data_IF_232408764599
#
_entry.id   IF_232408764599
#
_cell.length_a   1.000
_cell.length_b   1.000
_cell.length_c   1.000
_cell.angle_alpha   90.00
_cell.angle_beta   90.00
_cell.angle_gamma   90.00
#
_symmetry.space_group_name_H-M   'P 1'
#
loop_
_entity.id
_entity.type
_entity.pdbx_description
1 polymer ?
#
# COMPACT_ATOMS: atom_id res chain seq x y z
N UNK A 1 9.49 35.43 27.22
CA UNK A 1 7.49 35.11 27.67
C UNK A 1 7.51 34.39 28.62
N UNK A 2 7.14 35.44 29.82
CA UNK A 2 7.17 35.65 31.55
C UNK A 2 6.44 34.24 31.92
N UNK A 3 7.43 33.18 32.95
CA UNK A 3 6.44 32.34 34.00
C UNK A 3 5.42 32.76 34.53
N UNK A 4 4.28 33.93 34.45
CA UNK A 4 3.48 34.60 34.83
C UNK A 4 2.51 34.05 34.19
N UNK A 5 2.99 34.26 32.44
CA UNK A 5 2.27 33.88 31.07
C UNK A 5 1.74 32.88 30.88
N UNK A 6 2.94 31.71 30.97
CA UNK A 6 2.64 30.82 31.04
C UNK A 6 1.61 29.59 32.34
N UNK A 7 1.78 30.41 33.45
CA UNK A 7 0.61 29.86 34.14
C UNK A 7 -0.97 30.31 34.18
N UNK A 8 -1.57 31.69 33.26
CA UNK A 8 -2.55 32.70 32.99
C UNK A 8 -2.93 31.64 31.92
N UNK A 9 -1.96 31.27 30.67
CA UNK A 9 -2.67 30.04 29.73
C UNK A 9 -3.10 28.88 30.11
N UNK A 10 -2.10 28.39 31.14
CA UNK A 10 -2.66 26.74 31.88
C UNK A 10 -4.05 27.10 32.58
N UNK A 11 -4.72 28.08 32.84
CA UNK A 11 -5.48 28.69 34.03
C UNK A 11 -6.73 28.74 32.59
N UNK A 12 -6.44 29.52 31.85
CA UNK A 12 -7.60 29.45 30.77
C UNK A 12 -7.45 28.29 29.54
N UNK A 13 -6.60 27.65 29.54
CA UNK A 13 -7.07 26.01 29.04
C UNK A 13 -7.78 25.24 29.55
N UNK A 14 -7.34 25.64 31.01
CA UNK A 14 -8.11 24.35 32.13
C UNK A 14 -9.59 24.58 32.32
N UNK A 15 -9.81 25.87 32.07
CA UNK A 15 -11.06 26.91 32.21
C UNK A 15 -12.13 25.93 30.75
N UNK A 16 -11.54 26.37 30.14
CA UNK A 16 -11.89 25.87 28.52
C UNK A 16 -12.26 24.80 28.51
N UNK A 17 -11.26 23.43 29.30
CA UNK A 17 -11.50 21.84 29.16
C UNK A 17 -12.46 21.51 29.75
N UNK A 18 -12.78 22.69 30.68
CA UNK A 18 -14.03 21.69 32.19
C UNK A 18 -14.96 22.33 31.40
N UNK A 19 -15.23 23.09 30.74
CA UNK A 19 -16.69 23.62 29.75
C UNK A 19 -16.88 22.82 28.62
N UNK A 20 -15.98 21.95 28.45
CA UNK A 20 -15.73 21.00 26.83
C UNK A 20 -15.42 19.64 27.77
N UNK A 21 -15.63 19.81 28.98
CA UNK A 21 -15.64 17.91 29.24
C UNK A 21 -16.64 16.74 28.34
N UNK A 22 -18.20 17.41 28.18
CA UNK A 22 -18.50 16.73 27.36
C UNK A 22 -18.27 16.10 25.89
N UNK A 23 -17.52 17.31 25.45
CA UNK A 23 -17.05 16.97 23.93
C UNK A 23 -15.57 16.27 23.94
N UNK A 24 -14.69 16.00 25.01
CA UNK A 24 -13.62 15.17 25.09
C UNK A 24 -12.98 14.31 23.83
N UNK A 25 -14.31 13.45 24.02
CA UNK A 25 -14.52 12.54 22.85
C UNK A 25 -14.41 12.84 20.93
N UNK A 26 -14.84 13.63 20.85
CA UNK A 26 -14.75 14.40 19.48
C UNK A 26 -13.01 14.58 19.76
N UNK A 27 -12.10 15.55 20.41
CA UNK A 27 -10.71 15.59 20.20
C UNK A 27 -10.12 14.45 20.35
N UNK A 28 -10.27 13.31 20.74
CA UNK A 28 -9.66 12.21 20.63
C UNK A 28 -9.91 11.53 18.94
N UNK A 29 -11.29 11.98 18.46
CA UNK A 29 -11.48 11.47 17.16
C UNK A 29 -10.76 12.59 16.02
N UNK A 30 -10.60 13.73 16.18
CA UNK A 30 -10.34 14.70 15.14
C UNK A 30 -8.14 14.67 15.91
N UNK A 31 -7.99 13.99 16.75
CA UNK A 31 -6.36 13.90 16.68
C UNK A 31 -6.02 12.51 15.98
N UNK A 32 -6.81 11.43 16.41
CA UNK A 32 -6.47 10.17 15.52
C UNK A 32 -7.06 10.26 13.86
N UNK A 33 -7.76 11.08 13.30
CA UNK A 33 -7.64 11.25 11.98
C UNK A 33 -6.60 12.10 11.65
N UNK A 34 -5.86 12.78 12.74
CA UNK A 34 -4.85 13.54 12.11
C UNK A 34 -3.52 13.28 12.22
N UNK A 35 -3.37 12.14 13.04
CA UNK A 35 -2.19 10.93 12.96
C UNK A 35 -2.28 10.34 11.90
N UNK A 36 -3.88 9.84 10.98
CA UNK A 36 -3.79 9.00 10.20
C UNK A 36 -3.07 9.95 8.60
N UNK A 37 -3.23 11.11 9.17
CA UNK A 37 -3.10 12.23 7.86
C UNK A 37 -2.05 12.25 7.44
N UNK A 38 -1.20 13.03 9.12
CA UNK A 38 0.32 13.01 9.03
C UNK A 38 0.86 12.14 8.59
N UNK A 39 0.78 10.53 9.39
CA UNK A 39 1.63 9.62 8.07
C UNK A 39 1.36 9.81 7.15
N UNK A 40 0.61 9.77 6.31
CA UNK A 40 0.69 9.55 5.08
C UNK A 40 1.55 10.56 4.14
N UNK A 41 1.58 11.93 4.95
CA UNK A 41 2.30 12.90 4.70
C UNK A 41 3.81 12.90 4.39
N UNK A 42 4.16 11.81 5.38
CA UNK A 42 5.54 11.85 5.43
C UNK A 42 6.78 11.40 4.77
N UNK A 43 7.59 12.13 3.95
CA UNK A 43 7.81 11.85 3.13
C UNK A 43 8.95 10.54 3.66
N UNK A 44 9.17 10.23 4.88
CA UNK A 44 10.48 9.05 5.45
C UNK A 44 9.21 8.53 6.11
N UNK A 45 9.57 6.78 6.03
CA UNK A 45 8.93 5.92 7.20
C UNK A 45 9.22 5.45 8.19
N UNK A 46 8.34 6.07 9.24
CA UNK A 46 8.41 5.91 10.57
C UNK A 46 8.95 4.70 11.26
N UNK A 47 9.81 4.29 11.82
CA UNK A 47 10.25 3.14 12.55
C UNK A 47 8.39 2.86 13.23
N UNK A 48 8.31 1.14 13.18
CA UNK A 48 7.32 1.06 14.30
C UNK A 48 7.70 0.96 15.58
N UNK A 49 8.90 1.08 16.14
CA UNK A 49 9.11 0.83 17.06
C UNK A 49 8.98 2.43 18.07
N UNK A 50 9.56 3.53 17.34
CA UNK A 50 8.95 4.61 17.31
C UNK A 50 7.95 5.10 17.61
N UNK A 51 6.99 4.51 17.04
CA UNK A 51 5.53 5.13 17.06
C UNK A 51 4.95 4.34 18.06
N UNK A 52 5.21 2.77 18.84
CA UNK A 52 5.25 2.18 19.86
C UNK A 52 5.49 2.57 21.43
N UNK A 53 6.93 3.65 21.25
CA UNK A 53 7.51 3.96 22.00
C UNK A 53 6.71 5.32 22.61
N UNK A 54 6.45 6.10 21.96
CA UNK A 54 5.40 7.18 22.06
C UNK A 54 4.21 6.83 22.92
N UNK A 55 3.65 5.53 22.36
CA UNK A 55 2.21 5.32 22.91
C UNK A 55 2.63 4.97 24.23
N UNK A 56 3.15 4.11 24.37
CA UNK A 56 3.97 3.57 25.58
C UNK A 56 4.16 4.46 26.53
N UNK A 57 4.76 5.56 26.47
CA UNK A 57 5.05 6.37 27.21
C UNK A 57 3.61 7.41 27.82
N UNK A 58 3.17 7.68 26.77
CA UNK A 58 2.07 8.64 26.98
C UNK A 58 0.73 7.80 27.83
N UNK A 59 0.97 6.67 27.93
CA UNK A 59 0.41 5.51 28.43
C UNK A 59 0.24 5.56 29.66
N UNK A 60 1.55 5.19 29.78
CA UNK A 60 2.58 5.50 31.52
C UNK A 60 2.24 7.27 32.21
N UNK A 61 1.97 7.97 31.20
CA UNK A 61 2.01 9.18 31.43
C UNK A 61 0.45 9.46 32.13
N UNK A 62 -0.45 8.88 31.62
CA UNK A 62 -1.80 8.73 32.13
C UNK A 62 -2.25 8.25 33.57
N UNK A 63 -1.46 7.33 33.79
CA UNK A 63 -1.58 6.52 35.19
C UNK A 63 -1.00 7.07 36.15
N UNK A 64 0.18 7.29 36.13
CA UNK A 64 0.68 8.57 36.80
C UNK A 64 0.88 9.59 37.41
N UNK A 65 0.11 10.27 36.40
CA UNK A 65 -0.39 11.76 36.13
C UNK A 65 -2.06 11.80 37.20
N UNK A 66 -2.51 12.51 38.04
CA UNK A 66 -3.40 12.66 38.24
C UNK A 66 -4.13 14.18 38.11
N UNK A 67 -3.60 14.70 37.80
CA UNK A 67 -4.28 16.30 36.69
C UNK A 67 -4.98 15.77 35.61
N UNK A 68 -6.55 16.31 35.76
CA UNK A 68 -7.52 16.08 34.64
C UNK A 68 -6.42 16.47 33.11
N UNK A 69 -5.74 17.96 33.50
CA UNK A 69 -5.00 18.19 32.22
C UNK A 69 -3.71 17.68 31.45
N UNK A 70 -3.24 17.21 32.52
CA UNK A 70 -2.10 16.10 32.13
C UNK A 70 -2.42 14.67 31.15
N UNK A 71 -4.20 14.27 32.04
CA UNK A 71 -4.53 12.98 31.14
C UNK A 71 -5.39 13.14 29.99
N UNK A 72 -5.90 14.69 29.63
CA UNK A 72 -5.94 14.63 27.95
C UNK A 72 -5.48 15.20 27.50
N UNK A 73 -4.23 15.68 27.50
CA UNK A 73 -2.57 15.95 26.44
C UNK A 73 -2.71 14.07 26.12
N UNK A 74 -2.23 13.73 27.20
CA UNK A 74 -1.77 12.29 27.16
C UNK A 74 -2.65 11.37 26.15
N UNK A 75 -4.29 11.86 26.19
CA UNK A 75 -5.18 10.99 25.46
C UNK A 75 -5.23 11.68 23.87
N UNK A 76 -4.91 12.93 24.24
CA UNK A 76 -4.70 13.18 22.53
C UNK A 76 -3.42 12.70 21.51
N UNK A 77 -2.06 12.37 22.76
CA UNK A 77 -1.13 11.90 22.05
C UNK A 77 -0.74 9.89 21.56
N UNK A 78 -1.59 9.92 22.69
CA UNK A 78 -2.15 8.07 22.41
C UNK A 78 -3.07 8.09 21.17
N UNK A 79 -4.13 9.02 21.29
CA UNK A 79 -5.34 8.78 19.64
C UNK A 79 -4.24 8.77 18.79
N UNK A 80 -3.71 10.05 18.59
CA UNK A 80 -2.86 10.75 17.21
C UNK A 80 -1.86 9.35 16.98
N UNK A 81 -0.58 8.58 17.82
CA UNK A 81 -0.22 7.40 17.97
C UNK A 81 -1.01 6.28 17.35
N UNK A 82 -2.05 6.06 17.62
CA UNK A 82 -2.80 4.89 17.45
C UNK A 82 -3.16 5.06 16.11
N UNK A 83 -3.81 6.37 15.60
CA UNK A 83 -4.02 6.97 14.59
C UNK A 83 -2.58 6.65 13.11
N UNK A 84 -1.25 7.10 13.51
CA UNK A 84 -0.19 6.37 13.05
C UNK A 84 -0.13 5.20 12.78
N UNK A 85 -0.59 4.20 13.72
CA UNK A 85 -0.21 3.00 13.79
C UNK A 85 -0.98 2.31 12.98
N UNK A 86 -2.49 2.73 12.83
CA UNK A 86 -3.20 1.78 11.98
C UNK A 86 -2.90 2.43 10.57
N UNK A 87 -2.11 3.63 9.82
CA UNK A 87 -1.68 3.92 9.04
C UNK A 87 -0.65 3.21 8.25
N UNK A 88 0.68 2.64 9.20
CA UNK A 88 1.42 1.65 9.36
C UNK A 88 1.38 0.11 9.10
N UNK A 89 0.42 -0.14 9.91
CA UNK A 89 0.11 -1.47 9.70
C UNK A 89 -1.27 -2.06 8.17
N UNK A 90 -1.68 -0.62 7.66
CA UNK A 90 -2.37 -1.05 6.68
C UNK A 90 -1.38 -1.22 5.67
N UNK A 91 -0.36 0.35 5.58
CA UNK A 91 0.84 -0.44 4.49
C UNK A 91 1.93 -1.64 4.51
N UNK A 92 1.67 -2.22 6.01
CA UNK A 92 2.40 -3.26 5.68
C UNK A 92 1.62 -4.31 5.84
N UNK A 93 0.70 -4.62 5.68
CA UNK A 93 -0.43 -5.53 5.05
C UNK A 93 -0.71 -5.53 3.78
N UNK A 94 -0.78 -4.36 3.00
CA UNK A 94 -0.27 -4.28 1.80
C UNK A 94 0.84 -4.88 1.05
N UNK A 95 0.50 -6.58 1.05
CA UNK A 95 1.21 -7.10 0.41
C UNK A 95 1.30 -6.71 -1.59
N UNK A 96 1.53 -5.13 -1.66
CA UNK A 96 1.98 -5.10 -3.23
C UNK A 96 2.86 -5.93 -3.86
N UNK A 97 2.38 -7.03 -4.06
CA UNK A 97 4.20 -8.14 -5.27
C UNK A 97 3.62 -7.34 -6.51
N UNK A 98 4.46 -6.32 -6.40
CA UNK A 98 4.74 -5.26 -7.58
C UNK A 98 6.20 -5.38 -7.97
N UNK A 99 6.12 -5.36 -8.97
CA UNK A 99 7.53 -5.74 -9.95
C UNK A 99 8.45 -4.08 -9.91
N UNK A 100 9.51 -3.78 -9.08
CA UNK A 100 9.56 -2.85 -9.01
C UNK A 100 10.89 -2.32 -10.08
N UNK A 101 11.44 -3.39 -10.86
CA UNK A 101 12.33 -3.04 -12.06
C UNK A 101 11.64 -4.06 -13.19
N UNK A 102 12.10 -3.42 -14.24
CA UNK A 102 11.88 -4.53 -15.64
C UNK A 102 13.02 -5.96 -15.52
N UNK A 103 12.35 -6.65 -15.29
CA UNK A 103 12.99 -8.48 -15.38
C UNK A 103 12.49 -9.11 -16.45
N UNK A 104 14.07 -9.49 -17.01
CA UNK A 104 13.53 -10.52 -18.10
C UNK A 104 13.68 -11.99 -17.51
N UNK A 105 12.51 -12.94 -17.51
CA UNK A 105 12.50 -14.19 -16.87
C UNK A 105 11.40 -15.43 -17.73
N UNK A 106 11.76 -16.82 -17.64
CA UNK A 106 10.59 -17.33 -17.56
C UNK A 106 9.41 -17.54 -16.83
N UNK A 107 8.94 -17.23 -17.05
CA UNK A 107 7.41 -17.25 -16.68
C UNK A 107 6.61 -18.66 -16.69
N UNK A 108 5.88 -18.64 -15.95
CA UNK A 108 4.91 -20.07 -16.05
C UNK A 108 3.51 -19.47 -15.57
N UNK A 109 1.95 -19.91 -15.75
CA UNK A 109 1.01 -19.67 -16.07
C UNK A 109 -0.09 -20.48 -16.42
N UNK A 110 -1.58 -20.28 -16.37
CA UNK A 110 -2.51 -20.46 -16.95
C UNK A 110 -3.39 -19.55 -18.08
N UNK A 111 -3.91 -19.80 -18.85
CA UNK A 111 -4.20 -18.66 -19.65
C UNK A 111 -5.88 -18.33 -19.22
N UNK A 112 -6.00 -17.11 -18.74
CA UNK A 112 -7.10 -16.57 -18.45
C UNK A 112 -8.13 -16.07 -19.49
N UNK A 113 -7.59 -15.36 -19.94
CA UNK A 113 -8.44 -14.81 -21.21
C UNK A 113 -7.43 -14.07 -22.73
N UNK A 114 -7.71 -14.24 -23.69
CA UNK A 114 -6.82 -13.53 -24.66
C UNK A 114 -7.72 -12.61 -25.73
N UNK A 115 -6.85 -11.39 -25.89
CA UNK A 115 -7.97 -10.64 -26.63
C UNK A 115 -6.86 -10.45 -27.80
N UNK A 116 -7.30 -10.46 -29.20
CA UNK A 116 -6.54 -9.57 -30.44
C UNK A 116 -6.33 -9.04 -30.67
N UNK A 117 -4.60 -8.24 -30.95
CA UNK A 117 -5.00 -6.69 -30.83
C UNK A 117 -4.20 -6.55 -32.81
N UNK A 118 -3.75 -5.42 -32.97
CA UNK A 118 -3.58 -5.32 -34.44
C UNK A 118 -1.80 -5.82 -34.26
N UNK A 119 -1.34 -6.08 -33.40
CA UNK A 119 0.46 -6.30 -33.86
C UNK A 119 0.67 -7.52 -32.71
N UNK A 120 -0.59 -8.55 -32.82
CA UNK A 120 -0.51 -10.08 -32.23
C UNK A 120 -1.47 -10.18 -31.02
N UNK A 121 -1.05 -11.03 -29.83
CA UNK A 121 -2.81 -11.45 -28.77
C UNK A 121 -1.82 -10.67 -27.57
N UNK A 122 -2.23 -10.31 -26.88
CA UNK A 122 -2.97 -9.76 -25.44
C UNK A 122 -3.53 -11.11 -24.38
N UNK A 123 -2.42 -11.83 -23.83
CA UNK A 123 -3.03 -12.98 -23.30
C UNK A 123 -2.94 -12.36 -21.69
N UNK A 124 -4.06 -12.97 -20.64
CA UNK A 124 -3.87 -12.36 -19.32
C UNK A 124 -3.92 -14.24 -18.89
N UNK A 125 -2.35 -13.85 -18.24
CA UNK A 125 -2.14 -15.35 -17.43
C UNK A 125 -2.43 -15.16 -15.88
N UNK A 126 -2.67 -16.12 -15.13
CA UNK A 126 -3.72 -16.75 -14.23
C UNK A 126 -2.47 -17.54 -13.16
N UNK A 127 -2.21 -17.08 -11.93
CA UNK A 127 -0.88 -17.96 -11.07
C UNK A 127 0.01 -17.96 -11.67
N UNK A 128 0.67 -16.79 -12.13
CA UNK A 128 2.30 -16.41 -12.34
C UNK A 128 2.79 -16.77 -11.75
N UNK A 129 3.98 -18.01 -12.32
CA UNK A 129 5.20 -18.12 -11.03
C UNK A 129 6.54 -17.44 -12.10
N UNK A 130 7.20 -17.04 -11.49
CA UNK A 130 8.25 -16.33 -12.10
C UNK A 130 9.75 -16.69 -11.54
N UNK A 131 10.36 -17.64 -12.43
CA UNK A 131 11.65 -18.08 -11.99
C UNK A 131 12.67 -17.53 -11.17
N UNK A 132 12.61 -15.73 -12.13
CA UNK A 132 14.00 -15.05 -11.07
C UNK A 132 13.46 -14.68 -9.79
N UNK A 133 12.33 -14.58 -9.35
CA UNK A 133 11.10 -14.17 -8.44
C UNK A 133 10.98 -15.24 -7.64
N UNK A 134 11.55 -16.91 -7.72
CA UNK A 134 11.15 -17.50 -6.87
C UNK A 134 12.00 -17.93 -5.67
N UNK A 135 13.23 -16.90 -5.71
CA UNK A 135 14.03 -16.74 -4.64
C UNK A 135 12.63 -16.47 -3.16
N UNK A 136 12.01 -16.13 -3.77
CA UNK A 136 10.81 -15.29 -2.60
C UNK A 136 9.30 -16.11 -2.61
N UNK A 137 9.13 -17.01 -3.42
CA UNK A 137 8.10 -17.70 -3.40
C UNK A 137 6.95 -16.86 -3.78
N UNK A 138 7.19 -15.76 -4.48
CA UNK A 138 6.19 -14.83 -4.96
C UNK A 138 5.35 -15.27 -5.97
N UNK A 139 4.16 -15.80 -6.11
CA UNK A 139 2.84 -16.01 -7.11
C UNK A 139 2.37 -14.83 -7.55
N UNK A 140 2.36 -13.98 -8.89
CA UNK A 140 1.49 -13.38 -8.98
C UNK A 140 -0.20 -14.05 -9.70
N UNK A 141 -0.78 -12.88 -9.27
CA UNK A 141 -2.13 -13.46 -9.59
C UNK A 141 -2.73 -13.21 -11.19
N UNK A 142 -2.33 -12.29 -12.02
CA UNK A 142 -2.69 -12.12 -13.02
C UNK A 142 -1.55 -11.28 -13.70
N UNK A 143 -0.81 -11.23 -14.82
CA UNK A 143 -0.04 -10.98 -15.56
C UNK A 143 -0.87 -10.78 -16.70
N UNK A 144 -0.71 -9.54 -17.54
CA UNK A 144 -0.88 -9.22 -18.49
C UNK A 144 0.26 -9.05 -19.57
N UNK A 145 -0.03 -9.99 -21.03
CA UNK A 145 1.46 -10.49 -22.00
C UNK A 145 0.92 -9.82 -23.09
N UNK A 146 1.55 -9.11 -23.88
CA UNK A 146 1.68 -8.83 -25.12
C UNK A 146 2.51 -9.49 -26.06
N UNK A 147 1.62 -10.35 -27.13
CA UNK A 147 2.73 -11.51 -27.35
C UNK A 147 2.61 -11.27 -29.13
N UNK A 148 3.70 -10.83 -30.22
CA UNK A 148 3.37 -11.04 -31.82
C UNK A 148 2.96 -12.29 -32.15
N UNK A 149 2.00 -11.98 -33.46
CA UNK A 149 1.47 -13.02 -33.96
C UNK A 149 1.76 -14.02 -34.18
N UNK A 150 3.72 -13.86 -34.80
CA UNK A 150 4.16 -15.13 -34.81
C UNK A 150 4.20 -16.25 -33.69
N UNK A 151 3.81 -16.34 -32.36
CA UNK A 151 4.00 -17.19 -31.13
C UNK A 151 2.63 -17.30 -30.63
N UNK A 152 1.25 -16.88 -32.12
CA UNK A 152 0.07 -16.74 -31.53
C UNK A 152 -0.44 -17.98 -31.99
N UNK A 153 0.27 -19.20 -32.56
CA UNK A 153 -0.18 -20.26 -33.07
C UNK A 153 -0.09 -21.36 -31.55
N UNK A 154 -1.44 -22.22 -32.43
CA UNK A 154 -1.60 -22.93 -31.08
C UNK A 154 -1.48 -23.12 -29.78
N UNK A 155 -2.54 -21.91 -29.47
CA UNK A 155 -2.37 -21.85 -27.60
C UNK A 155 -4.38 -21.33 -27.33
N UNK A 156 -5.32 -22.09 -26.75
CA UNK A 156 -5.91 -21.84 -26.11
C UNK A 156 -6.50 -21.70 -24.83
N UNK A 157 -7.18 -20.99 -24.46
CA UNK A 157 -7.75 -20.53 -23.19
C UNK A 157 -7.32 -22.01 -22.26
N UNK A 158 -6.93 -21.51 -21.25
CA UNK A 158 -6.80 -22.52 -20.14
C UNK A 158 -5.49 -23.58 -20.53
N UNK A 159 -4.87 -23.39 -21.01
CA UNK A 159 -3.39 -23.94 -21.66
C UNK A 159 -2.64 -22.95 -20.52
N UNK A 160 -1.66 -24.62 -19.87
CA UNK A 160 -0.16 -24.01 -19.36
C UNK A 160 0.61 -23.87 -19.93
N UNK A 161 0.97 -22.27 -20.10
CA UNK A 161 2.34 -22.09 -20.65
C UNK A 161 3.05 -21.65 -19.82
N UNK A 162 4.77 -21.90 -21.23
CA UNK A 162 5.74 -21.06 -20.45
C UNK A 162 6.40 -20.32 -21.08
N UNK A 163 6.86 -19.14 -21.26
CA UNK A 163 7.32 -18.48 -21.69
C UNK A 163 8.52 -17.24 -21.32
N UNK A 164 9.44 -16.88 -21.80
CA UNK A 164 10.34 -15.86 -21.44
C UNK A 164 9.67 -14.81 -21.45
N UNK A 165 9.02 -13.62 -20.71
CA UNK A 165 8.99 -12.21 -21.38
C UNK A 165 9.62 -11.40 -20.14
N UNK A 166 9.37 -10.22 -20.80
CA UNK A 166 10.10 -9.07 -20.51
C UNK A 166 8.69 -8.52 -19.44
N UNK A 167 9.05 -8.44 -18.45
CA UNK A 167 7.98 -7.78 -17.23
C UNK A 167 8.14 -6.79 -16.47
N UNK A 168 7.24 -5.42 -16.71
CA UNK A 168 6.90 -4.79 -15.85
C UNK A 168 6.02 -4.10 -14.65
N UNK A 169 6.20 -2.87 -14.20
CA UNK A 169 4.96 -2.59 -13.29
C UNK A 169 4.26 -1.81 -14.59
N UNK A 170 2.57 -2.21 -14.38
CA UNK A 170 1.63 -1.39 -15.09
C UNK A 170 1.75 -0.09 -15.30
N UNK A 171 2.14 1.05 -16.27
CA UNK A 171 2.45 1.73 -16.83
C UNK A 171 1.50 3.07 -16.07
N UNK A 172 1.48 4.12 -15.43
CA UNK A 172 0.87 5.04 -14.91
C UNK A 172 0.55 5.93 -16.33
N UNK A 173 -0.41 7.19 -16.02
CA UNK A 173 -0.50 7.91 -16.80
C UNK A 173 0.05 8.52 -17.74
N UNK A 174 0.24 8.79 -18.75
CA UNK A 174 1.24 9.04 -19.65
C UNK A 174 1.44 10.74 -19.77
N UNK A 175 -0.04 11.19 -19.98
CA UNK A 175 -0.32 12.74 -19.63
C UNK A 175 -0.69 12.91 -18.22
N UNK A 176 -1.11 14.13 -18.28
CA UNK A 176 -1.67 15.12 -17.33
C UNK A 176 -3.49 15.08 -17.28
N UNK A 177 -4.06 14.20 -16.34
CA UNK A 177 -5.51 14.18 -16.69
C UNK A 177 -5.56 13.07 -17.75
N UNK A 178 -5.06 12.75 -18.38
CA UNK A 178 -4.90 11.88 -19.46
C UNK A 178 -5.47 10.14 -18.78
N UNK A 179 -5.65 9.12 -19.65
CA UNK A 179 -5.47 7.73 -19.09
C UNK A 179 -4.88 7.07 -18.55
N UNK A 180 -5.05 6.84 -17.28
CA UNK A 180 -4.32 6.20 -16.48
C UNK A 180 -4.56 4.40 -16.11
N UNK A 181 -3.58 3.92 -17.30
CA UNK A 181 -3.34 2.30 -17.59
C UNK A 181 -2.91 1.85 -16.25
N UNK A 182 -2.39 2.00 -15.52
CA UNK A 182 -1.96 1.73 -14.22
C UNK A 182 -2.83 1.62 -13.18
N UNK A 183 -3.99 2.35 -12.90
CA UNK A 183 -5.48 2.43 -12.24
C UNK A 183 -6.32 1.39 -12.47
N UNK A 184 -6.42 1.20 -14.00
CA UNK A 184 -7.42 0.40 -14.54
C UNK A 184 -6.41 -0.95 -14.13
N UNK A 185 -5.75 -0.93 -15.08
CA UNK A 185 -4.60 -2.82 -14.35
C UNK A 185 -5.12 -3.11 -12.76
N UNK A 186 -4.45 -2.12 -12.11
CA UNK A 186 -5.55 -2.23 -10.59
C UNK A 186 -6.63 -2.42 -10.56
N UNK A 187 -7.38 -2.04 -11.09
CA UNK A 187 -8.93 -2.53 -10.89
C UNK A 187 -9.39 -3.85 -11.54
N UNK A 188 -8.49 -3.87 -12.21
CA UNK A 188 -8.42 -5.52 -13.11
C UNK A 188 -7.93 -6.50 -12.41
N UNK A 189 -7.40 -6.09 -11.29
CA UNK A 189 -6.03 -6.92 -10.70
C UNK A 189 -5.21 -7.82 -11.26
N UNK A 190 -4.88 -6.98 -12.29
CA UNK A 190 -3.64 -7.10 -12.84
C UNK A 190 -2.47 -6.41 -11.83
N UNK A 191 -1.34 -7.34 -11.50
CA UNK A 191 -0.53 -7.51 -10.69
C UNK A 191 1.23 -6.74 -11.36
N UNK A 192 0.90 -7.16 -13.09
CA UNK A 192 2.24 -6.84 -13.96
C UNK A 192 1.97 -7.00 -14.96
N UNK A 193 2.48 -6.31 -16.30
CA UNK A 193 2.38 -5.93 -17.86
C UNK A 193 3.56 -6.51 -18.28
N UNK A 194 3.31 -6.88 -19.47
CA UNK A 194 4.90 -7.85 -20.23
C UNK A 194 4.85 -7.56 -21.35
N UNK A 195 5.81 -8.36 -22.30
CA UNK A 195 6.48 -8.77 -23.69
C UNK A 195 6.93 -9.71 -23.61
N UNK A 196 6.41 -10.57 -24.86
CA UNK A 196 7.05 -12.12 -25.20
C UNK A 196 8.11 -12.12 -25.60
N UNK A 197 9.13 -12.48 -25.54
CA UNK A 197 10.34 -12.84 -26.47
C UNK A 197 10.68 -13.97 -26.57
N UNK A 198 10.09 -15.04 -26.60
CA UNK A 198 10.49 -16.36 -26.60
C UNK A 198 8.40 -17.08 -27.24
N UNK A 199 8.71 -18.06 -28.34
CA UNK A 199 7.23 -18.54 -28.40
C UNK A 199 6.80 -19.27 -26.96
N UNK A 200 5.55 -19.20 -27.03
CA UNK A 200 5.19 -20.21 -25.84
C UNK A 200 5.84 -21.81 -25.54
N UNK A 201 6.26 -22.58 -24.62
CA UNK A 201 6.31 -23.66 -24.62
C UNK A 201 5.15 -24.39 -23.64
N UNK A 202 4.74 -25.59 -23.87
CA UNK A 202 3.67 -26.11 -22.84
C UNK A 202 4.57 -26.77 -21.92
N UNK A 203 3.33 -25.87 -20.50
CA UNK A 203 4.68 -26.05 -19.09
C UNK A 203 3.91 -27.41 -18.76
N UNK A 204 4.58 -29.05 -18.78
CA UNK A 204 4.47 -29.90 -18.05
C UNK A 204 4.52 -29.32 -16.12
N UNK A 205 3.56 -29.76 -15.72
CA UNK A 205 3.76 -30.00 -14.00
C UNK A 205 5.04 -30.13 -14.14
#
# INVERSE_FOLDING_TARGET
MNLRDYKLIFRLAKSILEQEYHNLSLWYFVSFICGIGTYFTLSSEPSFISILAIFTISLSLIILRNNIFGRFISGIIIAFSCGMLVGKYRISNLHVVGIKKPIISQIGGTIESMKPTTHGIQIILHQVKIQKLNRSNQVLEKVRISMPAKYAQEININDSISLVAQVYKPQSSILPGGYDFGFYAYLADINATGYALSPPSNYST
#
